data_IF_538317499502
#
_entry.id   IF_538317499502
#
_cell.length_a   1.000
_cell.length_b   1.000
_cell.length_c   1.000
_cell.angle_alpha   90.00
_cell.angle_beta   90.00
_cell.angle_gamma   90.00
#
_symmetry.space_group_name_H-M   'P 1'
#
loop_
_entity.id
_entity.type
_entity.pdbx_description
1 polymer ?
#
# COMPACT_ATOMS: atom_id res chain seq x y z
N UNK A 1 -9.04 -59.39 29.16
CA UNK A 1 -7.84 -58.89 28.38
C UNK A 1 -9.12 -57.91 27.40
N UNK A 2 -9.46 -56.81 27.63
CA UNK A 2 -10.42 -56.00 26.99
C UNK A 2 -10.70 -54.35 27.39
N UNK A 3 -9.46 -53.85 27.89
CA UNK A 3 -9.10 -52.03 28.23
C UNK A 3 -8.83 -51.40 27.14
N UNK A 4 -7.13 -51.84 26.31
CA UNK A 4 -6.50 -51.06 25.93
C UNK A 4 -7.11 -50.53 24.04
N UNK A 5 -8.63 -50.87 23.71
CA UNK A 5 -8.96 -50.62 22.38
C UNK A 5 -9.53 -49.07 22.46
N UNK A 6 -10.40 -48.85 24.01
CA UNK A 6 -10.64 -47.30 23.95
C UNK A 6 -10.03 -46.23 23.84
N UNK A 7 -8.78 -46.44 24.77
CA UNK A 7 -7.93 -45.02 24.88
C UNK A 7 -7.28 -44.65 23.53
N UNK A 8 -6.80 -45.44 22.42
CA UNK A 8 -6.46 -45.01 21.14
C UNK A 8 -7.74 -44.02 20.59
N UNK A 9 -8.52 -44.05 20.42
CA UNK A 9 -9.62 -43.69 19.63
C UNK A 9 -9.90 -42.38 20.71
N UNK A 10 -9.94 -42.21 21.80
CA UNK A 10 -10.18 -40.89 23.08
C UNK A 10 -8.95 -39.89 22.22
N UNK A 11 -7.95 -40.90 22.49
CA UNK A 11 -6.47 -39.88 22.42
C UNK A 11 -6.30 -39.02 20.70
N UNK A 12 -6.53 -39.67 20.05
CA UNK A 12 -6.92 -39.21 18.57
C UNK A 12 -7.87 -38.34 18.14
N UNK A 13 -8.77 -38.17 18.60
CA UNK A 13 -10.11 -37.21 19.38
C UNK A 13 -9.67 -35.88 19.94
N UNK A 14 -8.74 -36.04 20.82
CA UNK A 14 -8.27 -34.94 21.49
C UNK A 14 -7.24 -34.19 20.70
N UNK A 15 -6.32 -35.17 20.23
CA UNK A 15 -5.46 -34.57 19.32
C UNK A 15 -6.25 -34.08 18.14
N UNK A 16 -7.34 -34.31 17.34
CA UNK A 16 -7.55 -33.55 16.30
C UNK A 16 -8.28 -32.79 16.90
N UNK A 17 -8.71 -32.66 17.78
CA UNK A 17 -9.79 -31.41 18.60
C UNK A 17 -8.51 -30.51 18.64
N UNK A 18 -7.50 -30.77 19.02
CA UNK A 18 -6.17 -30.01 19.66
C UNK A 18 -5.47 -29.15 18.20
N UNK A 19 -5.17 -30.30 17.29
CA UNK A 19 -4.68 -30.33 15.85
C UNK A 19 -5.87 -28.99 14.76
N UNK A 20 -7.38 -29.32 15.21
CA UNK A 20 -8.31 -28.13 14.47
C UNK A 20 -8.61 -26.66 15.38
N UNK A 21 -8.28 -26.70 17.01
CA UNK A 21 -7.81 -25.59 17.80
C UNK A 21 -6.92 -25.07 17.70
N UNK A 22 -5.64 -25.30 17.25
CA UNK A 22 -4.70 -24.66 17.05
C UNK A 22 -4.18 -24.22 15.28
N UNK A 23 -4.71 -25.14 14.14
CA UNK A 23 -5.24 -24.73 13.39
C UNK A 23 -6.11 -23.46 12.79
N UNK A 24 -7.15 -23.43 13.73
CA UNK A 24 -8.15 -22.23 14.13
C UNK A 24 -7.42 -21.11 14.42
N UNK A 25 -6.95 -21.77 15.71
CA UNK A 25 -6.07 -19.84 16.50
C UNK A 25 -4.64 -19.77 15.45
N UNK A 26 -4.20 -20.22 14.93
CA UNK A 26 -2.54 -19.86 14.14
C UNK A 26 -3.33 -19.18 12.85
N UNK A 27 -4.60 -19.66 12.13
CA UNK A 27 -5.39 -19.28 10.72
C UNK A 27 -5.80 -17.62 11.17
N UNK A 28 -6.56 -17.64 12.29
CA UNK A 28 -7.20 -16.73 13.45
C UNK A 28 -5.83 -15.37 13.54
N UNK A 29 -4.75 -15.88 14.10
CA UNK A 29 -3.45 -15.20 14.48
C UNK A 29 -2.90 -14.38 13.07
N UNK A 30 -3.02 -15.35 11.94
CA UNK A 30 -2.36 -14.94 10.45
C UNK A 30 -3.43 -14.22 9.96
N UNK A 31 -4.81 -13.95 10.31
CA UNK A 31 -5.89 -12.92 10.05
C UNK A 31 -5.29 -11.77 10.53
N UNK A 32 -4.93 -11.51 11.68
CA UNK A 32 -5.46 -10.15 12.39
C UNK A 32 -4.18 -9.00 11.82
N UNK A 33 -3.53 -9.16 11.32
CA UNK A 33 -2.46 -8.49 10.73
C UNK A 33 -2.50 -8.23 9.22
N UNK A 34 -3.88 -8.44 8.54
CA UNK A 34 -4.16 -8.68 6.96
C UNK A 34 -5.17 -8.00 6.43
N UNK A 35 -5.36 -7.73 4.92
CA UNK A 35 -6.32 -7.22 4.42
C UNK A 35 -7.04 -8.64 4.14
N UNK A 36 -8.61 -8.87 4.59
CA UNK A 36 -8.86 -10.03 4.27
C UNK A 36 -9.57 -9.84 2.49
N UNK A 37 -9.41 -10.99 1.79
CA UNK A 37 -10.32 -10.71 0.67
C UNK A 37 -11.86 -11.99 0.56
N UNK A 38 -12.58 -11.96 0.69
CA UNK A 38 -13.74 -13.03 0.62
C UNK A 38 -13.34 -14.31 -0.19
N UNK A 39 -12.46 -14.08 -1.32
CA UNK A 39 -12.38 -15.03 -2.11
C UNK A 39 -11.30 -15.94 -2.20
N UNK A 40 -10.63 -15.45 -1.08
CA UNK A 40 -8.89 -16.04 -0.71
C UNK A 40 -10.03 -17.32 0.55
N UNK A 41 -10.85 -16.82 0.78
CA UNK A 41 -11.91 -18.42 2.09
C UNK A 41 -12.52 -19.19 1.37
N UNK A 42 -12.41 -20.00 1.86
CA UNK A 42 -13.85 -21.08 1.57
C UNK A 42 -15.02 -20.77 2.19
N UNK A 43 -16.10 -21.05 1.36
CA UNK A 43 -17.59 -20.26 1.64
C UNK A 43 -17.63 -20.77 2.97
N UNK A 44 -17.21 -21.73 3.92
CA UNK A 44 -17.42 -22.11 5.01
C UNK A 44 -16.62 -21.39 5.95
N UNK A 45 -15.50 -20.58 5.71
CA UNK A 45 -14.69 -20.08 6.70
C UNK A 45 -15.06 -18.68 6.16
N UNK A 46 -15.75 -17.84 5.14
CA UNK A 46 -16.14 -16.95 5.25
C UNK A 46 -17.78 -17.05 5.96
N UNK A 47 -18.07 -17.57 6.32
CA UNK A 47 -19.61 -17.59 6.91
C UNK A 47 -19.31 -17.26 8.44
N UNK A 48 -17.80 -17.96 8.48
CA UNK A 48 -17.39 -18.15 9.90
C UNK A 48 -17.07 -16.91 10.25
N UNK A 49 -16.09 -16.12 9.65
CA UNK A 49 -15.36 -15.04 9.30
C UNK A 49 -16.67 -13.28 9.22
N UNK A 50 -17.44 -13.74 8.88
CA UNK A 50 -18.53 -12.94 8.85
C UNK A 50 -19.51 -12.37 9.82
N UNK A 51 -19.55 -13.90 10.68
CA UNK A 51 -20.17 -14.07 12.22
C UNK A 51 -19.23 -13.12 13.11
N UNK A 52 -17.91 -13.65 13.11
CA UNK A 52 -16.87 -12.74 13.57
C UNK A 52 -16.66 -11.12 13.23
N UNK A 53 -16.94 -10.54 12.54
CA UNK A 53 -17.26 -9.06 11.78
C UNK A 53 -18.64 -8.80 12.25
N UNK A 54 -19.48 -9.97 12.73
CA UNK A 54 -20.35 -8.84 13.50
C UNK A 54 -20.77 -9.19 14.74
N UNK A 55 -19.95 -10.09 15.41
CA UNK A 55 -19.84 -10.13 16.86
C UNK A 55 -18.47 -9.20 17.63
N UNK A 56 -17.94 -8.93 16.62
CA UNK A 56 -16.79 -8.14 16.94
C UNK A 56 -16.19 -6.90 16.32
N UNK A 57 -16.51 -5.47 16.79
CA UNK A 57 -16.17 -4.28 15.86
C UNK A 57 -14.45 -3.55 15.45
N UNK A 58 -14.31 -5.11 15.51
CA UNK A 58 -12.56 -5.13 15.13
C UNK A 58 -12.31 -4.88 13.45
N UNK A 59 -12.97 -5.48 12.84
CA UNK A 59 -13.12 -5.44 11.37
C UNK A 59 -14.18 -4.45 11.02
N UNK A 60 -13.29 -3.80 9.96
CA UNK A 60 -14.19 -2.81 8.56
C UNK A 60 -14.28 -3.38 7.65
N UNK A 61 -15.56 -3.24 7.02
CA UNK A 61 -15.34 -3.52 5.39
C UNK A 61 -14.96 -2.45 4.41
N UNK A 62 -13.74 -2.53 3.64
CA UNK A 62 -13.28 -1.67 2.88
C UNK A 62 -14.22 -1.71 2.13
N UNK A 63 -14.58 -2.52 1.09
CA UNK A 63 -15.67 -2.50 0.12
C UNK A 63 -15.87 -3.99 -0.21
N UNK A 64 -16.34 -3.95 -0.91
CA UNK A 64 -17.24 -5.56 -1.30
C UNK A 64 -16.51 -6.79 -1.05
N UNK A 65 -16.73 -7.73 -0.22
CA UNK A 65 -15.48 -8.73 -0.61
C UNK A 65 -14.40 -8.47 -0.10
N UNK A 66 -13.95 -6.94 0.54
CA UNK A 66 -13.04 -6.93 0.87
C UNK A 66 -13.09 -6.37 2.39
N UNK A 67 -11.98 -7.10 3.68
CA UNK A 67 -12.15 -6.32 4.59
C UNK A 67 -10.69 -6.21 5.87
N UNK A 68 -10.62 -5.66 6.59
CA UNK A 68 -9.57 -5.17 7.47
C UNK A 68 -9.75 -5.11 8.89
N UNK A 69 -9.01 -5.89 9.58
CA UNK A 69 -8.97 -5.27 11.45
C UNK A 69 -8.74 -3.39 11.45
N UNK A 70 -8.97 -2.96 12.32
CA UNK A 70 -8.69 -1.59 12.51
C UNK A 70 -7.33 -1.37 12.79
N UNK A 71 -6.67 -2.03 13.05
CA UNK A 71 -5.16 -2.31 13.51
C UNK A 71 -4.20 -2.10 12.39
N UNK A 72 -4.79 -2.80 11.36
CA UNK A 72 -3.83 -2.86 9.75
C UNK A 72 -4.26 -1.65 9.31
N UNK A 73 -5.70 -0.76 9.56
CA UNK A 73 -5.93 0.59 8.98
C UNK A 73 -5.28 1.40 9.71
N UNK A 74 -4.77 1.48 10.81
CA UNK A 74 -4.21 2.37 12.14
C UNK A 74 -2.47 2.13 11.25
N UNK A 75 -1.70 1.40 11.22
CA UNK A 75 -0.70 1.70 9.96
C UNK A 75 -0.16 2.42 9.57
N UNK A 76 0.48 3.25 9.26
CA UNK A 76 1.44 3.87 8.51
C UNK A 76 1.36 3.61 6.92
N UNK A 77 1.31 2.51 6.73
CA UNK A 77 1.07 1.45 5.09
C UNK A 77 0.22 0.61 5.06
N UNK A 78 -0.68 0.34 4.24
CA UNK A 78 -1.53 -0.68 3.88
C UNK A 78 -1.02 -1.86 2.55
N UNK A 79 -1.69 -2.73 2.40
CA UNK A 79 -1.65 -3.61 1.52
C UNK A 79 -2.29 -2.80 -0.10
N UNK A 80 -1.48 -1.72 -0.46
CA UNK A 80 -2.63 -0.76 -1.07
C UNK A 80 -2.85 -1.90 -2.51
N UNK A 81 -1.73 -3.22 -2.92
CA UNK A 81 -2.31 -3.52 -4.19
C UNK A 81 -3.66 -4.78 -3.72
N UNK A 82 -3.87 -5.25 -2.49
CA UNK A 82 -5.26 -6.12 -2.33
C UNK A 82 -6.15 -4.37 -2.28
N UNK A 83 -6.06 -3.68 -2.02
CA UNK A 83 -7.23 -2.38 -2.63
C UNK A 83 -7.35 -2.19 -3.56
N UNK A 84 -6.25 -1.31 -4.04
CA UNK A 84 -6.02 -1.00 -5.87
C UNK A 84 -5.41 -1.96 -6.62
N UNK A 85 -5.46 -3.30 -6.77
CA UNK A 85 -4.81 -4.29 -7.46
C UNK A 85 -3.48 -3.52 -8.42
N UNK A 86 -1.81 -3.24 -8.80
CA UNK A 86 -1.41 -2.60 -9.52
C UNK A 86 -1.74 -1.21 -9.39
N UNK A 87 -2.26 -0.67 -8.77
CA UNK A 87 -1.95 0.72 -8.30
C UNK A 87 -0.07 0.68 -7.98
N UNK A 88 0.02 2.52 -7.99
CA UNK A 88 1.49 3.01 -7.65
C UNK A 88 1.30 4.07 -6.41
N UNK A 89 1.92 3.94 -5.59
CA UNK A 89 1.93 5.39 -5.08
C UNK A 89 3.09 6.52 -5.34
N UNK A 90 2.28 7.44 -4.98
CA UNK A 90 2.60 8.96 -6.01
C UNK A 90 2.52 10.18 -5.07
N UNK A 91 3.15 11.12 -5.25
CA UNK A 91 2.77 12.63 -4.71
C UNK A 91 2.88 12.51 -3.20
N UNK A 92 1.97 13.13 -2.60
CA UNK A 92 2.18 12.76 -0.80
C UNK A 92 2.42 11.44 -0.26
N UNK A 93 1.93 10.64 -0.85
CA UNK A 93 2.38 9.22 -0.26
C UNK A 93 3.53 8.96 -0.58
N UNK A 94 3.95 9.21 -1.87
CA UNK A 94 5.67 8.84 -2.18
C UNK A 94 6.50 9.71 -1.55
N UNK A 95 6.77 11.07 -1.31
CA UNK A 95 7.45 11.78 -0.99
C UNK A 95 7.08 11.75 0.70
N UNK A 96 6.09 11.32 1.02
CA UNK A 96 6.52 10.87 2.78
C UNK A 96 7.22 9.75 3.09
N UNK A 97 6.87 8.44 2.21
CA UNK A 97 8.00 7.16 2.11
C UNK A 97 9.00 7.70 2.17
N UNK A 98 9.66 8.73 1.12
CA UNK A 98 11.10 9.01 1.31
C UNK A 98 11.65 9.97 2.00
N UNK A 99 10.78 10.26 3.00
CA UNK A 99 11.24 11.43 3.68
C UNK A 99 11.37 12.73 3.09
N UNK A 100 10.94 13.40 1.83
CA UNK A 100 11.11 14.81 0.61
C UNK A 100 9.96 15.56 1.38
N UNK A 101 9.24 15.49 2.18
CA UNK A 101 8.13 16.38 3.02
C UNK A 101 8.33 15.94 4.48
N UNK A 102 7.67 17.65 5.05
CA UNK A 102 7.28 17.43 6.21
C UNK A 102 6.07 17.78 6.86
N UNK A 103 4.88 17.11 5.26
CA UNK A 103 3.48 17.22 5.29
C UNK A 103 3.31 15.82 5.18
N UNK A 104 2.78 15.24 6.16
CA UNK A 104 1.74 13.87 6.41
C UNK A 104 0.30 13.99 5.42
N UNK A 105 0.29 13.01 4.72
CA UNK A 105 -0.68 13.20 3.51
C UNK A 105 -2.14 12.57 4.55
N UNK A 106 -3.22 13.33 4.28
CA UNK A 106 -4.42 12.94 4.52
C UNK A 106 -4.91 11.55 4.26
N UNK A 107 -4.31 10.98 2.72
CA UNK A 107 -5.02 9.99 2.16
C UNK A 107 -3.58 9.57 1.02
N UNK A 108 -4.00 8.07 0.53
CA UNK A 108 -3.35 7.71 0.10
C UNK A 108 -2.90 7.93 -1.51
N UNK A 109 -2.39 8.66 -1.95
CA UNK A 109 -2.05 8.97 -3.70
C UNK A 109 -1.48 8.09 -4.16
N UNK A 110 -2.52 7.57 -5.30
CA UNK A 110 -2.30 6.61 -6.08
C UNK A 110 -2.67 6.96 -7.19
N UNK A 111 -1.54 6.29 -8.10
CA UNK A 111 -1.37 6.89 -9.56
C UNK A 111 -2.03 5.28 -10.26
N UNK A 112 -2.63 5.73 -11.62
CA UNK A 112 -3.21 4.75 -12.07
C UNK A 112 -3.35 5.15 -13.43
N UNK A 113 -3.45 4.06 -14.67
CA UNK A 113 -3.84 4.41 -15.73
C UNK A 113 -5.44 4.84 -16.10
N UNK A 114 -5.45 6.33 -16.76
CA UNK A 114 -6.24 7.47 -17.13
C UNK A 114 -7.59 6.39 -17.69
N UNK A 115 -7.79 5.64 -18.24
CA UNK A 115 -8.59 4.67 -18.97
C UNK A 115 -9.22 3.51 -17.91
N UNK A 116 -8.43 3.47 -16.75
CA UNK A 116 -8.78 2.90 -15.94
C UNK A 116 -10.06 3.46 -14.83
N UNK A 117 -11.31 2.54 -14.84
CA UNK A 117 -11.96 2.74 -13.45
C UNK A 117 -11.88 1.92 -12.68
N UNK A 118 -11.78 2.60 -11.36
CA UNK A 118 -11.51 2.25 -9.55
C UNK A 118 -12.75 2.59 -9.11
N UNK A 119 -13.34 1.40 -8.19
CA UNK A 119 -14.42 2.09 -7.05
C UNK A 119 -13.49 1.84 -5.80
N UNK A 120 -13.50 3.24 -5.25
CA UNK A 120 -12.47 3.65 -4.28
C UNK A 120 -13.01 2.76 -3.01
N UNK A 121 -12.66 2.29 -1.90
CA UNK A 121 -12.91 1.61 -0.77
C UNK A 121 -13.09 2.35 -0.08
N UNK A 122 -14.11 2.66 1.35
CA UNK A 122 -15.29 3.55 2.17
C UNK A 122 -13.75 4.04 3.08
N UNK A 123 -12.34 2.92 3.37
CA UNK A 123 -11.60 3.36 3.57
C UNK A 123 -10.19 2.42 2.98
N UNK A 124 -8.65 2.90 3.61
CA UNK A 124 -8.68 4.35 4.22
C UNK A 124 -8.82 5.38 2.83
N UNK A 125 -9.04 6.85 3.11
CA UNK A 125 -9.11 7.31 2.14
C UNK A 125 -8.40 7.21 0.92
N UNK A 126 -8.46 7.67 -0.18
CA UNK A 126 -7.43 7.31 -1.49
C UNK A 126 -8.16 8.28 -2.82
N UNK A 127 -6.57 8.80 -2.90
CA UNK A 127 -7.03 10.08 -3.71
C UNK A 127 -6.15 9.52 -5.51
N UNK A 128 -7.04 9.35 -6.18
CA UNK A 128 -6.24 8.89 -7.46
C UNK A 128 -5.95 10.12 -8.19
N UNK A 129 -4.67 9.89 -8.79
CA UNK A 129 -3.77 10.01 -9.63
C UNK A 129 -4.21 9.46 -11.02
N UNK A 130 -4.49 10.14 -12.10
CA UNK A 130 -4.42 9.49 -13.34
C UNK A 130 -3.23 9.62 -14.50
N UNK A 131 -2.87 8.68 -14.89
CA UNK A 131 -1.58 8.82 -15.65
C UNK A 131 -2.05 8.49 -17.25
N UNK A 132 -1.03 8.59 -18.01
CA UNK A 132 -1.71 8.30 -19.16
C UNK A 132 -0.53 7.24 -19.46
N UNK A 133 -0.88 5.77 -20.51
CA UNK A 133 0.18 4.47 -19.62
C UNK A 133 1.22 4.54 -20.07
N UNK A 134 1.12 5.44 -21.15
CA UNK A 134 3.37 5.68 -21.78
C UNK A 134 4.00 6.30 -20.58
N UNK A 135 4.09 6.61 -19.50
CA UNK A 135 4.25 7.29 -18.47
C UNK A 135 3.76 6.80 -16.86
N UNK A 136 3.02 5.72 -16.94
CA UNK A 136 2.19 5.09 -16.12
C UNK A 136 3.24 4.70 -15.18
N UNK A 137 4.59 3.87 -15.75
CA UNK A 137 5.51 2.53 -15.39
C UNK A 137 6.30 3.44 -15.15
N UNK A 138 6.87 4.87 -16.13
CA UNK A 138 8.09 5.66 -15.17
C UNK A 138 8.62 5.92 -14.43
N UNK A 139 9.68 4.98 -13.86
CA UNK A 139 10.14 5.18 -12.45
C UNK A 139 9.61 4.04 -11.36
N UNK A 140 9.01 3.55 -11.91
CA UNK A 140 8.36 2.69 -10.82
C UNK A 140 9.09 1.54 -10.12
N UNK A 141 9.12 1.45 -8.59
CA UNK A 141 9.81 0.54 -8.25
C UNK A 141 9.15 -0.49 -7.06
N UNK A 142 9.53 -1.62 -6.74
CA UNK A 142 8.87 -2.26 -5.82
C UNK A 142 9.28 -1.95 -4.31
N UNK A 143 8.97 -1.95 -3.45
CA UNK A 143 9.76 -1.49 -2.00
C UNK A 143 8.94 -2.26 -0.76
N UNK A 144 9.72 -2.82 0.12
CA UNK A 144 9.30 -3.52 1.18
C UNK A 144 8.77 -2.34 2.45
N UNK A 145 7.41 -2.06 2.67
CA UNK A 145 6.88 -1.19 4.09
C UNK A 145 5.89 -1.69 4.65
N UNK A 146 6.72 -1.93 5.49
CA UNK A 146 6.39 -2.47 6.75
C UNK A 146 6.47 -4.17 6.12
N UNK A 147 5.69 -4.75 6.14
CA UNK A 147 5.16 -6.25 6.08
C UNK A 147 4.25 -6.36 4.18
N UNK A 148 4.26 -5.31 3.81
CA UNK A 148 3.89 -5.20 2.29
C UNK A 148 5.02 -4.93 1.06
N UNK A 149 4.84 -5.46 0.16
CA UNK A 149 5.66 -4.72 -1.01
C UNK A 149 4.40 -4.16 -1.75
N UNK A 150 5.21 -2.91 -1.68
CA UNK A 150 4.53 -1.42 -2.03
C UNK A 150 5.11 -1.20 -3.44
N UNK A 151 4.60 -0.71 -4.64
CA UNK A 151 4.48 -0.14 -5.97
C UNK A 151 4.58 1.32 -5.64
N UNK A 152 5.84 1.89 -6.30
CA UNK A 152 5.93 3.29 -5.48
C UNK A 152 6.85 4.48 -7.07
N UNK A 153 6.55 5.20 -7.06
CA UNK A 153 7.46 6.05 -8.01
C UNK A 153 8.55 6.33 -7.14
N UNK A 154 10.28 5.96 -7.75
CA UNK A 154 11.32 6.33 -7.64
C UNK A 154 11.59 8.03 -6.73
N UNK A 155 12.79 8.64 -6.31
CA UNK A 155 12.75 9.58 -5.96
C UNK A 155 13.01 10.45 -6.84
N UNK A 156 13.64 10.18 -7.91
CA UNK A 156 13.79 10.87 -9.14
C UNK A 156 12.17 11.36 -9.93
N UNK A 157 11.62 10.28 -10.02
CA UNK A 157 10.17 10.61 -10.69
C UNK A 157 9.18 11.14 -9.46
N UNK A 158 9.39 11.13 -8.33
CA UNK A 158 8.84 12.06 -7.34
C UNK A 158 9.39 13.19 -7.19
N UNK A 159 10.75 13.63 -7.74
CA UNK A 159 10.77 15.29 -8.22
C UNK A 159 10.38 15.53 -8.80
N UNK A 160 10.35 15.14 -9.76
CA UNK A 160 9.78 15.54 -11.22
C UNK A 160 7.95 15.72 -11.50
N UNK A 161 7.33 14.77 -10.93
CA UNK A 161 6.12 14.83 -9.67
C UNK A 161 5.40 16.41 -8.95
N UNK A 162 6.57 16.16 -8.35
CA UNK A 162 6.43 17.83 -7.53
C UNK A 162 6.67 18.95 -8.41
N UNK A 163 7.78 19.42 -9.49
CA UNK A 163 7.87 20.23 -10.17
C UNK A 163 6.27 20.07 -11.13
N UNK A 164 6.19 19.00 -11.74
CA UNK A 164 5.12 19.18 -12.83
C UNK A 164 3.80 19.68 -12.04
N UNK A 165 3.75 19.34 -10.68
CA UNK A 165 2.34 19.68 -10.25
C UNK A 165 2.44 21.16 -8.99
N UNK A 166 3.97 21.58 -8.92
CA UNK A 166 4.30 22.82 -8.23
C UNK A 166 3.09 23.81 -8.09
N UNK A 167 1.79 24.07 -9.02
CA UNK A 167 1.11 25.26 -8.81
C UNK A 167 -0.31 24.88 -8.09
N UNK A 168 -0.08 23.29 -7.78
CA UNK A 168 -1.21 22.61 -7.04
C UNK A 168 -0.76 22.46 -5.55
N UNK A 169 0.43 21.91 -5.62
CA UNK A 169 1.03 21.51 -4.45
C UNK A 169 1.74 22.55 -3.29
N UNK A 170 2.29 24.13 -4.52
CA UNK A 170 3.12 25.35 -3.72
C UNK A 170 4.07 24.82 -3.84
N UNK A 171 5.13 26.52 -4.24
CA UNK A 171 5.95 26.19 -4.66
C UNK A 171 7.22 25.75 -3.67
N UNK A 172 6.75 26.15 -2.14
CA UNK A 172 7.53 26.12 -0.87
C UNK A 172 7.35 24.37 -0.74
N UNK A 173 6.41 23.59 -1.18
CA UNK A 173 6.53 22.39 -0.81
C UNK A 173 7.21 21.52 -1.79
N UNK A 174 7.51 22.05 -3.48
CA UNK A 174 8.23 21.49 -4.38
C UNK A 174 9.13 21.71 -3.92
N UNK A 175 9.75 23.36 -3.39
CA UNK A 175 11.28 23.50 -3.10
C UNK A 175 12.07 22.48 -2.05
N UNK A 176 10.80 21.98 -0.54
CA UNK A 176 11.12 21.29 0.03
C UNK A 176 11.88 19.71 -0.25
N UNK A 177 10.95 19.12 -1.77
CA UNK A 177 11.39 18.26 -1.95
C UNK A 177 12.62 18.15 -2.82
N UNK A 178 12.81 19.42 -3.49
CA UNK A 178 13.77 19.33 -4.32
C UNK A 178 14.67 19.46 -3.32
N UNK A 179 15.44 20.04 -2.22
CA UNK A 179 15.98 20.71 -1.49
C UNK A 179 16.33 19.16 -0.60
N UNK A 180 15.70 18.40 -0.58
CA UNK A 180 15.92 17.03 0.66
C UNK A 180 16.11 16.04 -0.48
N UNK A 181 16.02 15.93 -1.89
CA UNK A 181 16.39 15.08 -2.90
C UNK A 181 17.95 15.32 -2.97
N UNK A 182 18.47 16.80 -3.31
CA UNK A 182 19.60 17.57 -3.72
C UNK A 182 20.67 16.88 -2.42
N UNK A 183 20.31 17.08 -1.13
CA UNK A 183 21.12 16.64 -0.26
C UNK A 183 20.91 14.95 0.10
N UNK A 184 20.42 14.08 -0.88
CA UNK A 184 20.63 12.64 -0.75
C UNK A 184 21.76 11.86 -1.36
N UNK A 185 22.79 11.38 -0.94
CA UNK A 185 24.00 11.24 -1.14
C UNK A 185 23.45 10.17 -2.50
N UNK A 186 22.43 9.31 -2.57
CA UNK A 186 22.14 8.35 -3.72
C UNK A 186 21.37 8.86 -4.99
N UNK A 187 21.59 10.43 -4.84
CA UNK A 187 21.00 10.67 -6.03
C UNK A 187 21.31 10.73 -7.38
N UNK A 188 20.46 10.53 -8.60
CA UNK A 188 20.58 10.05 -10.03
C UNK A 188 20.33 11.53 -10.66
N UNK A 189 21.00 12.56 -10.92
CA UNK A 189 21.06 13.65 -11.71
C UNK A 189 20.74 12.81 -13.08
N UNK A 190 21.11 12.47 -13.66
CA UNK A 190 21.22 11.88 -15.33
C UNK A 190 20.00 11.30 -15.24
N UNK A 191 19.08 10.27 -14.57
CA UNK A 191 18.05 9.56 -14.09
C UNK A 191 16.86 10.93 -13.99
N UNK A 192 17.04 11.97 -13.26
CA UNK A 192 16.38 12.94 -12.90
C UNK A 192 15.96 14.16 -14.18
N UNK A 193 16.88 13.94 -15.18
CA UNK A 193 16.71 14.98 -16.65
C UNK A 193 15.98 13.97 -17.39
N UNK A 194 16.50 12.93 -17.45
CA UNK A 194 15.77 11.56 -18.61
C UNK A 194 14.15 11.71 -18.19
N UNK A 195 14.30 11.50 -16.82
CA UNK A 195 12.65 11.75 -16.43
C UNK A 195 11.68 12.60 -16.60
N UNK A 196 12.86 14.03 -16.52
CA UNK A 196 12.22 15.32 -16.33
C UNK A 196 11.86 15.69 -18.16
N UNK A 197 12.44 14.95 -18.50
CA UNK A 197 12.41 14.88 -20.42
C UNK A 197 11.15 14.47 -20.92
N UNK A 198 10.63 13.02 -20.38
CA UNK A 198 9.93 12.33 -20.70
C UNK A 198 8.57 12.93 -19.74
N UNK A 199 8.48 13.46 -18.96
CA UNK A 199 7.51 14.24 -18.17
C UNK A 199 6.98 15.96 -18.34
N UNK A 200 7.77 16.22 -19.68
CA UNK A 200 8.02 17.95 -20.24
C UNK A 200 7.74 18.39 -18.95
N UNK A 201 9.01 18.44 -18.10
CA UNK A 201 9.33 19.29 -17.45
C UNK A 201 10.83 20.29 -16.65
N UNK A 202 11.73 19.45 -18.01
CA UNK A 202 13.29 19.71 -18.08
C UNK A 202 13.52 20.77 -18.12
N UNK A 203 12.88 21.96 -18.30
CA UNK A 203 12.87 23.08 -18.55
C UNK A 203 13.14 24.05 -17.28
N UNK A 204 11.78 23.38 -16.77
CA UNK A 204 11.48 24.52 -15.60
C UNK A 204 12.78 23.38 -14.31
N UNK A 205 12.47 22.38 -14.32
CA UNK A 205 13.46 21.71 -13.45
C UNK A 205 15.24 22.22 -13.29
N UNK A 206 16.01 22.42 -15.23
CA UNK A 206 16.51 22.83 -14.83
C UNK A 206 16.85 24.30 -14.24
N UNK A 207 15.80 24.97 -14.43
CA UNK A 207 16.37 26.87 -13.52
C UNK A 207 15.96 26.16 -12.19
N UNK A 208 15.45 25.75 -11.75
CA UNK A 208 15.49 25.45 -10.05
C UNK A 208 16.54 25.02 -9.72
N UNK A 209 17.25 23.95 -10.67
CA UNK A 209 18.51 23.22 -10.31
C UNK A 209 19.73 24.39 -10.52
N UNK A 210 19.55 25.37 -11.33
CA UNK A 210 20.30 26.40 -11.18
C UNK A 210 20.93 27.71 -10.37
N UNK A 211 19.68 27.52 -9.89
CA UNK A 211 19.33 28.45 -8.36
C UNK A 211 19.56 27.72 -7.25
N UNK A 212 19.62 26.68 -7.27
CA UNK A 212 19.97 26.03 -6.05
C UNK A 212 21.05 24.99 -5.78
N UNK A 213 21.65 24.91 -7.07
CA UNK A 213 23.20 24.50 -6.93
C UNK A 213 24.45 25.56 -6.80
#
# INVERSE_FOLDING_TARGET
>A
MGYKKHDKKYRNYKLMQYFCVVKINVTLMIIKDTIIQARDLSPADYRRFLREVHDNESYVKIKNGLYASLDVLANDWVDIDKIIPGGILCHYSAWHFYGMTTQVPDSFHIAIDRNRKVKLPYMPDITLVYQSSNILELGVQTVLADDFSIRIYDRERSVCDAVKYRNKIGIDVMSEILNTYLKYEGRNLDRLLKYAATLRVQSILKRYLEIML
#
